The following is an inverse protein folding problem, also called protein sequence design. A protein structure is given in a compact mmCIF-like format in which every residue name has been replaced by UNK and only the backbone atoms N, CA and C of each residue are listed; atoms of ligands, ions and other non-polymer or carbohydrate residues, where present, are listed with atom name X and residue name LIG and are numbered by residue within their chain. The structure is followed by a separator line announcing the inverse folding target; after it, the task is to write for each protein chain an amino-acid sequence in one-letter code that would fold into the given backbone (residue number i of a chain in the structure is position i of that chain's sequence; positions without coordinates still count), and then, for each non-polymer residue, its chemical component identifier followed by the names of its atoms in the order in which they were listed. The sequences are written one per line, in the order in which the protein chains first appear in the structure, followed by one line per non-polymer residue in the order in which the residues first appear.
data_IF_220324153463
#
_entry.id   IF_220324153463
#
_cell.length_a   1.000
_cell.length_b   1.000
_cell.length_c   1.000
_cell.angle_alpha   90.00
_cell.angle_beta   90.00
_cell.angle_gamma   90.00
#
_symmetry.space_group_name_H-M   'P 1'
#
loop_
_entity.id
_entity.type
_entity.pdbx_description
1 polymer ?
#
# COMPACT_ATOMS: atom_id res chain seq x y z
N UNK A 1 -19.02 -4.86 19.60
CA UNK A 1 -18.94 -4.18 18.74
C UNK A 1 -17.42 -4.71 18.31
N UNK A 2 -16.26 -5.05 17.13
CA UNK A 2 -15.33 -5.36 17.02
C UNK A 2 -14.45 -3.96 17.16
N UNK A 3 -12.84 -4.25 17.43
CA UNK A 3 -11.93 -3.48 16.98
C UNK A 3 -11.66 -2.97 16.01
N UNK A 4 -11.52 -1.80 15.07
CA UNK A 4 -10.96 -1.31 14.07
C UNK A 4 -10.07 -2.35 13.35
N UNK A 5 -8.95 -2.59 14.61
CA UNK A 5 -7.98 -3.88 13.71
C UNK A 5 -8.46 -4.55 13.14
N UNK A 6 -9.52 -5.31 13.17
CA UNK A 6 -9.97 -6.49 12.59
C UNK A 6 -10.19 -6.15 11.11
N UNK A 7 -10.72 -4.71 10.57
CA UNK A 7 -10.56 -4.25 9.53
C UNK A 7 -9.31 -4.10 8.84
N UNK A 8 -7.98 -4.26 9.69
CA UNK A 8 -6.75 -4.05 8.74
C UNK A 8 -6.55 -5.07 8.02
N UNK A 9 -5.59 -4.91 7.02
CA UNK A 9 -5.29 -6.20 5.68
C UNK A 9 -3.76 -6.44 5.91
N UNK A 10 -3.48 -7.67 6.07
CA UNK A 10 -2.36 -8.17 6.59
C UNK A 10 -1.51 -7.98 5.77
N UNK A 11 -1.74 -7.88 4.48
CA UNK A 11 -0.76 -7.44 3.55
C UNK A 11 -0.47 -6.49 3.88
N UNK A 12 -1.41 -5.53 3.64
CA UNK A 12 -0.80 -3.89 3.70
C UNK A 12 -0.07 -3.63 5.00
N UNK A 13 -0.13 -4.23 5.98
CA UNK A 13 0.38 -3.91 7.22
C UNK A 13 2.06 -3.82 7.10
N UNK A 14 2.72 -3.93 5.69
CA UNK A 14 4.32 -4.19 5.76
C UNK A 14 4.21 -3.04 5.10
N UNK A 15 5.45 -1.63 6.01
CA UNK A 15 5.33 -1.01 4.94
C UNK A 15 6.46 -0.30 3.76
N UNK A 16 6.49 -1.64 3.08
CA UNK A 16 6.83 -1.45 1.62
C UNK A 16 5.88 -1.24 0.93
N UNK A 17 4.81 -2.70 0.90
CA UNK A 17 4.24 -2.63 -0.06
C UNK A 17 2.70 -1.99 0.37
N UNK A 18 2.63 -1.36 1.88
CA UNK A 18 1.41 -0.31 1.97
C UNK A 18 1.94 0.90 1.12
N UNK A 19 3.36 1.41 1.02
CA UNK A 19 4.04 2.15 0.31
C UNK A 19 3.44 2.61 -1.19
N UNK A 20 3.80 1.25 -1.28
CA UNK A 20 3.50 0.79 -3.16
C UNK A 20 2.10 1.28 -2.78
N UNK A 21 1.08 0.76 -2.75
CA UNK A 21 -0.41 0.64 -2.91
C UNK A 21 -0.62 1.98 -2.54
N UNK A 22 -0.23 2.75 -1.36
CA UNK A 22 -0.44 4.59 -1.46
C UNK A 22 0.19 5.34 -2.99
N UNK A 23 1.68 5.20 -3.18
CA UNK A 23 1.48 5.43 -4.52
C UNK A 23 1.05 5.25 -5.74
N UNK A 24 0.34 4.28 -5.91
CA UNK A 24 -0.36 3.42 -6.90
C UNK A 24 -1.78 4.25 -6.45
N UNK A 25 -2.26 4.05 -5.27
CA UNK A 25 -3.22 4.75 -5.77
C UNK A 25 -3.42 6.63 -5.87
N UNK A 26 -2.39 7.01 -6.03
CA UNK A 26 -2.31 8.63 -6.78
C UNK A 26 -2.20 8.69 -7.95
N UNK A 27 -1.81 7.53 -8.37
CA UNK A 27 -1.47 7.66 -10.54
C UNK A 27 -2.14 6.47 -10.72
N UNK A 28 -2.17 6.21 -12.07
CA UNK A 28 -3.31 5.46 -12.84
C UNK A 28 -2.36 4.15 -12.53
N UNK A 29 -0.87 4.70 -13.31
CA UNK A 29 0.26 3.33 -13.41
C UNK A 29 1.24 4.19 -13.28
N UNK A 30 2.31 3.11 -12.79
CA UNK A 30 3.93 3.83 -12.32
C UNK A 30 4.83 2.85 -12.85
N UNK A 31 6.06 3.30 -13.28
CA UNK A 31 7.27 2.07 -13.51
C UNK A 31 7.76 1.64 -12.61
N UNK A 32 8.02 0.79 -12.82
CA UNK A 32 8.36 -0.19 -11.69
C UNK A 32 9.85 0.96 -10.95
N UNK A 33 10.67 1.48 -11.86
CA UNK A 33 11.86 1.35 -11.22
C UNK A 33 11.64 2.89 -10.28
N UNK A 34 10.74 3.85 -10.80
CA UNK A 34 10.21 4.67 -9.99
C UNK A 34 10.05 4.55 -8.93
N UNK A 35 9.32 3.76 -8.83
CA UNK A 35 8.60 2.90 -7.33
C UNK A 35 9.69 2.71 -6.72
N UNK A 36 10.74 2.29 -7.13
CA UNK A 36 11.83 1.63 -6.28
C UNK A 36 12.92 2.65 -5.80
N UNK A 37 12.80 3.70 -6.75
CA UNK A 37 14.12 4.78 -6.64
C UNK A 37 13.50 5.48 -5.21
N UNK A 38 11.74 5.59 -5.77
CA UNK A 38 11.22 6.53 -4.64
C UNK A 38 10.99 6.04 -3.44
N UNK A 39 10.68 4.63 -3.08
CA UNK A 39 10.80 3.90 -1.85
C UNK A 39 12.20 3.82 -1.20
N UNK A 40 13.09 4.13 -2.11
CA UNK A 40 14.75 3.45 -1.56
C UNK A 40 14.90 2.09 -1.36
N UNK A 41 14.21 1.22 -2.03
CA UNK A 41 14.23 -0.14 -2.24
C UNK A 41 15.25 -0.82 -3.39
N UNK A 42 16.05 -1.45 -3.17
CA UNK A 42 16.34 -2.34 -4.28
C UNK A 42 15.19 -3.27 -5.14
N UNK A 43 15.47 -3.96 -6.34
CA UNK A 43 15.23 -4.45 -7.03
C UNK A 43 14.38 -5.41 -6.63
N UNK A 44 15.22 -6.39 -5.60
CA UNK A 44 14.68 -7.75 -5.48
C UNK A 44 13.35 -7.54 -3.98
N UNK A 45 13.73 -6.56 -3.37
CA UNK A 45 12.98 -6.33 -2.03
C UNK A 45 12.04 -5.71 -2.89
N UNK A 46 11.65 -5.13 -4.05
CA UNK A 46 10.52 -4.56 -4.18
C UNK A 46 10.04 -6.02 -5.11
N UNK A 47 10.91 -6.09 -6.43
CA UNK A 47 10.00 -7.63 -7.12
C UNK A 47 9.18 -8.48 -5.89
N UNK A 48 9.79 -8.68 -4.74
CA UNK A 48 9.16 -9.34 -3.99
C UNK A 48 7.78 -9.47 -3.24
N UNK A 49 8.03 -7.97 -2.78
CA UNK A 49 6.69 -7.13 -2.07
C UNK A 49 5.58 -6.63 -4.03
N UNK A 50 5.95 -6.83 -4.72
CA UNK A 50 4.78 -6.33 -5.51
C UNK A 50 4.09 -7.66 -5.84
N UNK A 51 5.19 -8.56 -6.40
CA UNK A 51 4.61 -10.57 -6.61
C UNK A 51 3.69 -10.70 -5.46
N UNK A 52 3.69 -9.96 -3.79
CA UNK A 52 2.47 -10.42 -2.91
C UNK A 52 1.45 -9.87 -2.96
N UNK A 53 1.44 -8.88 -3.71
CA UNK A 53 0.64 -7.44 -4.14
C UNK A 53 -0.38 -8.27 -5.41
N UNK A 54 0.34 -8.89 -6.26
CA UNK A 54 0.05 -9.07 -7.46
C UNK A 54 -0.53 -10.59 -7.21
N UNK A 55 -0.41 -11.27 -6.19
CA UNK A 55 -0.89 -12.51 -6.50
C UNK A 55 -2.17 -13.10 -5.53
N UNK A 56 -2.27 -11.61 -4.79
CA UNK A 56 -3.67 -11.14 -3.99
C UNK A 56 -4.34 -9.96 -5.00
N UNK A 57 -4.04 -10.25 -6.03
CA UNK A 57 -5.19 -9.44 -7.03
C UNK A 57 -4.96 -8.03 -6.82
N UNK A 58 -4.21 -7.52 -6.07
CA UNK A 58 -4.04 -5.99 -5.55
C UNK A 58 -3.51 -5.05 -6.74
N UNK A 59 -1.92 -5.67 -7.28
CA UNK A 59 -1.65 -4.87 -8.22
C UNK A 59 -1.77 -5.93 -9.60
N UNK A 60 -1.50 -5.02 -10.97
CA UNK A 60 -1.47 -5.62 -11.83
C UNK A 60 0.24 -5.12 -12.41
N UNK A 61 0.79 -5.92 -13.20
CA UNK A 61 2.19 -5.70 -13.61
C UNK A 61 2.46 -6.01 -15.08
N UNK A 62 2.47 -5.41 -15.56
CA UNK A 62 2.50 -5.21 -17.35
C UNK A 62 4.00 -4.63 -17.80
N UNK A 63 4.57 -5.75 -18.37
CA UNK A 63 5.71 -5.64 -19.29
C UNK A 63 5.64 -4.97 -21.03
N UNK A 64 6.51 -4.01 -20.72
CA UNK A 64 6.85 -3.87 -22.30
C UNK A 64 7.90 -2.90 -22.40
N UNK A 65 7.95 -2.32 -23.74
CA UNK A 65 9.03 -1.66 -24.23
C UNK A 65 8.84 -0.15 -24.33
N UNK A 66 9.71 0.60 -24.01
CA UNK A 66 10.16 2.11 -25.07
C UNK A 66 11.13 2.20 -25.56
N UNK A 67 11.12 1.58 -26.97
CA UNK A 67 12.08 1.74 -27.84
C UNK A 67 12.73 0.16 -28.14
N UNK A 68 14.02 0.08 -27.35
CA UNK A 68 14.72 -1.50 -27.26
C UNK A 68 14.45 -1.53 -25.51
N UNK A 69 14.47 -1.11 -25.31
CA UNK A 69 14.30 -1.19 -23.38
C UNK A 69 13.19 -1.62 -22.94
N UNK A 70 13.55 -2.69 -22.15
CA UNK A 70 12.12 -3.44 -21.24
C UNK A 70 11.88 -2.30 -20.27
N UNK A 71 10.51 -2.11 -20.30
CA UNK A 71 10.20 -1.31 -18.49
C UNK A 71 9.01 -2.51 -18.14
N UNK A 72 8.82 -2.19 -17.04
CA UNK A 72 7.74 -2.70 -16.16
C UNK A 72 7.01 -1.27 -15.45
N UNK A 73 5.32 -1.29 -15.94
CA UNK A 73 4.47 -0.81 -15.11
C UNK A 73 4.06 -1.65 -14.10
N UNK A 74 3.32 -0.73 -13.42
CA UNK A 74 2.49 -1.02 -12.07
C UNK A 74 1.24 -0.31 -11.86
N UNK A 75 0.33 -1.08 -11.55
CA UNK A 75 -0.89 -0.37 -11.30
C UNK A 75 -1.65 -1.07 -9.81
N UNK A 76 -2.71 -0.58 -9.43
CA UNK A 76 -3.45 -1.12 -8.46
C UNK A 76 -5.24 -1.61 -9.57
N UNK A 77 -5.46 -2.87 -8.94
CA UNK A 77 -6.59 -3.09 -9.44
C UNK A 77 -7.89 -2.22 -8.47
N UNK A 78 -8.61 -2.72 -9.14
CA UNK A 78 -10.26 -2.61 -8.16
C UNK A 78 -10.18 -2.94 -6.79
N UNK A 79 -9.89 -3.84 -7.36
CA UNK A 79 -9.62 -4.71 -5.70
C UNK A 79 -8.72 -4.46 -4.61
N UNK A 80 -7.79 -3.91 -5.29
CA UNK A 80 -6.31 -3.35 -4.87
C UNK A 80 -6.76 -2.27 -3.93
N UNK A 81 -7.21 -1.30 -4.77
CA UNK A 81 -7.70 -0.19 -4.58
C UNK A 81 -9.05 0.03 -3.21
N UNK A 82 -10.08 -1.11 -3.43
CA UNK A 82 -10.90 -0.77 -1.98
C UNK A 82 -10.00 -1.54 -1.28
N UNK A 83 -9.02 -2.88 -1.19
CA UNK A 83 -8.24 -3.13 -0.15
C UNK A 83 -7.51 -1.67 1.01
N UNK A 84 -6.88 -1.28 -0.41
CA UNK A 84 -6.16 -0.07 0.13
C UNK A 84 -7.28 1.05 1.18
N UNK A 85 -7.91 1.29 0.31
CA UNK A 85 -9.36 2.10 1.13
C UNK A 85 -9.80 1.74 2.70
N UNK A 86 -9.99 0.19 2.50
CA UNK A 86 -10.46 -0.14 3.71
C UNK A 86 -9.31 -0.30 4.84
N UNK A 87 -8.11 -0.28 4.21
CA UNK A 87 -7.06 -0.41 5.30
C UNK A 87 -6.58 1.13 5.82
N UNK A 88 -6.52 1.60 4.88
CA UNK A 88 -6.71 3.20 5.86
C UNK A 88 -7.62 3.84 6.51
N UNK A 89 -8.44 3.54 6.35
CA UNK A 89 -10.24 4.19 7.05
C UNK A 89 -10.08 3.15 8.56
N UNK A 90 -9.25 1.93 8.50
CA UNK A 90 -9.50 1.15 9.85
C UNK A 90 -7.91 1.88 10.69
N UNK A 91 -7.12 2.22 9.85
CA UNK A 91 -5.99 3.16 10.63
C UNK A 91 -6.42 4.32 11.23
N UNK A 92 -7.22 4.76 10.60
CA UNK A 92 -7.98 6.11 11.10
C UNK A 92 -8.85 6.00 11.95
N UNK A 93 -9.19 4.68 11.75
CA UNK A 93 -10.50 4.64 13.16
C UNK A 93 -9.68 4.38 14.47
N UNK A 94 -8.58 3.43 14.15
CA UNK A 94 -7.57 3.09 15.18
C UNK A 94 -6.87 4.30 16.11
N UNK A 95 -6.80 5.14 15.04
CA UNK A 95 -5.77 6.63 15.44
C UNK A 95 -7.13 7.47 16.16
N UNK A 96 -8.08 7.80 15.81
CA UNK A 96 -9.05 8.42 16.14
C UNK A 96 -9.95 7.66 17.58
N UNK A 97 -10.34 6.39 17.52
CA UNK A 97 -10.49 5.99 18.92
C UNK A 97 -9.99 5.71 19.66
N UNK A 98 -8.81 5.02 19.81
CA UNK A 98 -7.53 4.70 20.66
C UNK A 98 -6.88 5.91 20.99
N UNK A 99 -6.45 6.98 20.08
CA UNK A 99 -5.56 8.58 20.04
C UNK A 99 -6.69 9.76 20.79
N UNK A 100 -7.77 9.45 20.64
CA UNK A 100 -8.53 9.78 21.64
C UNK A 100 -8.65 9.32 23.20
N UNK A 101 -9.10 8.59 23.06
CA UNK A 101 -8.88 7.68 24.53
C UNK A 101 -7.54 7.97 25.71
N UNK A 102 -6.78 7.81 24.84
CA UNK A 102 -5.05 8.48 25.04
C UNK A 102 -5.04 9.57 24.84
N UNK A 103 -6.06 10.74 24.59
CA UNK A 103 -5.74 12.04 24.93
C UNK A 103 -6.10 12.70 26.20
N UNK A 104 -7.56 11.62 26.30
CA UNK A 104 -8.50 12.37 27.14
C UNK A 104 -7.83 12.07 28.50
N UNK A 105 -7.08 10.72 28.49
CA UNK A 105 -6.28 9.75 29.65
C UNK A 105 -5.19 10.35 30.02
N UNK A 106 -4.63 11.37 28.80
CA UNK A 106 -3.41 11.74 29.02
C UNK A 106 -3.17 13.14 29.40
N UNK A 107 -4.38 14.32 29.14
CA UNK A 107 -4.47 14.97 29.03
C UNK A 107 -4.51 15.99 29.75
N UNK A 108 -4.32 16.02 29.15
CA UNK A 108 -4.42 16.72 29.23
C UNK A 108 -4.17 17.08 30.08
N UNK A 109 -3.62 16.83 30.10
CA UNK A 109 -3.17 17.48 31.09
C UNK A 109 -2.39 18.23 31.63
#
# INVERSE_FOLDING_TARGET
MSHPRHALDDLLGHPVRFSVAALLAAASKVEFSFVRDHLEVNDSTLSKQVSMLEQAGYVKVVKGFVGKRGRTWLSLTREGRRAFERHLAALRKIAESDGVGASIAGSRG
#
